data_IF_200484478882
#
_entry.id   IF_200484478882
#
_cell.length_a   1.000
_cell.length_b   1.000
_cell.length_c   1.000
_cell.angle_alpha   90.00
_cell.angle_beta   90.00
_cell.angle_gamma   90.00
#
_symmetry.space_group_name_H-M   'P 1'
#
loop_
_entity.id
_entity.type
_entity.pdbx_description
1 polymer ?
#
# COMPACT_ATOMS: atom_id res chain seq x y z
N UNK A 1 10.07 0.97 13.19
CA UNK A 1 11.66 1.82 13.33
C UNK A 1 11.62 2.43 14.57
N UNK A 2 12.17 1.49 15.64
CA UNK A 2 12.30 2.40 17.20
C UNK A 2 12.31 3.30 17.39
N UNK A 3 13.67 3.77 16.55
CA UNK A 3 14.42 4.69 16.91
C UNK A 3 13.93 6.35 15.75
N UNK A 4 12.99 6.15 15.21
CA UNK A 4 12.87 7.19 14.25
C UNK A 4 12.29 8.51 14.50
N UNK A 5 12.82 9.23 14.20
CA UNK A 5 12.35 10.95 14.24
C UNK A 5 12.09 11.96 13.49
N UNK A 6 10.67 12.63 13.61
CA UNK A 6 10.67 13.74 12.20
C UNK A 6 11.03 14.88 12.99
N UNK A 7 11.26 15.83 12.21
CA UNK A 7 11.39 17.42 12.81
C UNK A 7 10.82 18.13 11.68
N UNK A 8 9.75 19.00 11.94
CA UNK A 8 9.06 19.96 11.22
C UNK A 8 9.88 20.83 11.28
N UNK A 9 10.27 21.81 10.15
CA UNK A 9 11.18 22.75 9.73
C UNK A 9 10.82 23.91 8.79
N UNK A 10 10.86 25.05 9.38
CA UNK A 10 10.23 26.17 9.05
C UNK A 10 11.83 27.22 8.14
N UNK A 11 11.65 26.94 7.11
CA UNK A 11 12.28 28.14 6.17
C UNK A 11 12.37 28.97 5.71
N UNK A 12 12.87 30.17 6.16
CA UNK A 12 12.85 31.52 5.80
C UNK A 12 12.64 31.76 3.87
N UNK A 13 11.94 32.26 3.15
CA UNK A 13 11.77 32.35 2.06
C UNK A 13 12.21 33.87 1.23
N UNK A 14 12.73 33.97 0.47
CA UNK A 14 13.11 35.57 -0.04
C UNK A 14 11.53 36.30 -0.85
N UNK A 15 10.79 35.82 -1.13
CA UNK A 15 9.54 36.12 -0.82
C UNK A 15 8.71 35.22 -0.10
N UNK A 16 6.92 36.13 -0.69
CA UNK A 16 5.75 35.37 -0.05
C UNK A 16 5.32 34.58 -0.60
N UNK A 17 4.99 33.36 -0.27
CA UNK A 17 4.29 32.59 -0.74
C UNK A 17 2.71 32.57 -0.29
N UNK A 18 1.55 31.65 0.01
CA UNK A 18 0.18 31.43 0.14
C UNK A 18 0.12 31.30 1.54
N UNK A 19 1.14 31.25 1.90
CA UNK A 19 1.16 30.69 3.80
C UNK A 19 1.93 31.82 4.53
N UNK A 20 2.84 32.58 3.79
CA UNK A 20 3.29 33.47 4.66
C UNK A 20 4.65 33.75 3.84
N UNK A 21 5.92 33.25 4.76
CA UNK A 21 7.59 34.10 4.44
C UNK A 21 7.99 32.80 4.85
N UNK A 22 7.47 31.81 5.38
CA UNK A 22 8.63 30.44 5.40
C UNK A 22 8.09 29.25 4.25
N UNK A 23 8.99 28.36 4.16
CA UNK A 23 8.31 27.02 3.91
C UNK A 23 8.56 26.23 5.13
N UNK A 24 7.45 25.33 5.07
CA UNK A 24 7.58 23.59 6.09
C UNK A 24 8.28 22.98 4.91
N UNK A 25 9.06 22.03 5.64
CA UNK A 25 9.95 20.91 5.49
C UNK A 25 10.00 19.96 6.59
N UNK A 26 9.66 19.01 6.33
CA UNK A 26 9.75 17.55 7.00
C UNK A 26 10.97 16.90 6.89
N UNK A 27 11.59 16.83 7.74
CA UNK A 27 12.76 16.58 8.09
C UNK A 27 12.78 14.99 8.68
N UNK A 28 13.47 13.85 8.65
CA UNK A 28 13.37 12.27 9.08
C UNK A 28 14.79 12.33 9.47
N UNK A 29 14.69 11.63 10.41
CA UNK A 29 16.06 10.67 10.55
C UNK A 29 15.65 8.97 11.12
N UNK A 30 16.08 8.51 10.37
CA UNK A 30 15.78 6.75 10.81
C UNK A 30 15.93 6.14 11.50
N UNK A 31 17.29 6.58 12.20
CA UNK A 31 17.92 5.70 12.97
C UNK A 31 18.46 6.39 14.29
N UNK A 32 19.17 6.18 15.40
CA UNK A 32 20.11 7.06 16.31
C UNK A 32 21.39 7.36 15.84
N UNK A 33 21.52 8.66 15.88
CA UNK A 33 22.78 9.35 14.83
C UNK A 33 22.87 9.35 13.72
N UNK A 34 21.85 9.66 12.82
CA UNK A 34 21.81 9.77 11.59
C UNK A 34 21.11 10.97 11.69
N UNK A 35 21.80 12.22 10.63
CA UNK A 35 21.23 13.45 10.59
C UNK A 35 19.99 13.67 10.12
N UNK A 36 19.54 14.63 10.19
CA UNK A 36 17.98 14.79 9.62
C UNK A 36 18.54 15.57 8.15
N UNK A 37 17.67 14.87 7.79
CA UNK A 37 17.41 16.02 6.16
C UNK A 37 16.02 15.43 5.49
N UNK A 38 15.59 16.24 4.24
CA UNK A 38 14.34 16.07 4.00
C UNK A 38 13.85 14.65 3.93
N UNK A 39 12.23 14.25 4.00
CA UNK A 39 11.82 13.08 3.99
C UNK A 39 12.32 12.42 2.66
N UNK A 40 12.18 12.66 1.61
CA UNK A 40 12.40 12.91 0.60
C UNK A 40 13.60 12.19 -0.24
N UNK A 41 14.72 12.73 0.67
CA UNK A 41 16.17 12.40 0.60
C UNK A 41 16.51 11.01 0.91
N UNK A 42 16.01 11.07 2.10
CA UNK A 42 16.49 9.92 2.90
C UNK A 42 16.12 8.38 2.71
N UNK A 43 13.93 8.61 2.09
CA UNK A 43 13.44 7.32 2.46
C UNK A 43 13.26 6.90 0.97
N UNK A 44 13.60 5.59 0.46
CA UNK A 44 12.79 5.19 -0.81
C UNK A 44 11.30 5.24 -1.01
N UNK A 45 10.91 5.23 -2.45
CA UNK A 45 10.07 5.26 -3.13
C UNK A 45 9.14 4.46 -2.26
N UNK A 46 8.76 3.41 -2.06
CA UNK A 46 8.46 2.16 -1.49
C UNK A 46 8.05 2.61 0.04
N UNK A 47 9.50 3.11 1.35
CA UNK A 47 9.37 3.42 1.97
C UNK A 47 8.32 4.82 2.79
N UNK A 48 8.42 5.83 1.40
CA UNK A 48 8.21 6.83 1.31
C UNK A 48 6.06 6.52 1.85
N UNK A 49 6.06 5.22 0.64
CA UNK A 49 4.44 5.35 0.31
C UNK A 49 4.27 5.08 1.75
N UNK A 50 4.55 3.85 2.29
CA UNK A 50 4.38 3.29 3.85
C UNK A 50 4.10 4.17 4.86
N UNK A 51 5.23 5.68 4.96
CA UNK A 51 4.99 6.43 6.01
C UNK A 51 3.69 7.64 5.27
N UNK A 52 3.22 7.41 4.51
CA UNK A 52 2.39 8.29 3.87
C UNK A 52 1.00 7.13 3.88
N UNK A 53 1.31 5.85 3.98
CA UNK A 53 -0.17 4.85 4.92
C UNK A 53 -0.55 5.13 5.92
N UNK A 54 0.74 5.26 6.90
CA UNK A 54 0.56 5.48 7.99
C UNK A 54 0.07 6.98 8.79
N UNK A 55 0.39 7.92 8.11
CA UNK A 55 -0.40 9.46 7.99
C UNK A 55 -1.77 9.69 7.55
N UNK A 56 -1.86 8.76 6.70
CA UNK A 56 -3.55 8.44 5.73
C UNK A 56 -3.81 7.83 6.75
N UNK A 57 -3.96 6.43 7.40
CA UNK A 57 -4.28 5.96 8.25
C UNK A 57 -4.68 6.71 9.52
N UNK A 58 -3.69 7.90 9.57
CA UNK A 58 -3.92 8.32 11.27
C UNK A 58 -5.16 9.30 10.99
N UNK A 59 -5.46 9.99 9.73
CA UNK A 59 -6.23 10.80 9.29
C UNK A 59 -7.37 10.42 8.62
N UNK A 60 -7.78 9.74 8.46
CA UNK A 60 -8.65 8.53 8.07
C UNK A 60 -9.54 8.35 9.01
N UNK A 61 -9.39 8.08 10.50
CA UNK A 61 -9.51 8.09 11.59
C UNK A 61 -10.50 9.17 12.48
N UNK A 62 -9.70 10.47 12.08
CA UNK A 62 -10.01 11.72 12.24
C UNK A 62 -11.09 12.60 11.56
N UNK A 63 -10.94 12.29 9.94
CA UNK A 63 -11.18 12.51 8.49
C UNK A 63 -11.83 11.85 8.41
N UNK A 64 -13.59 11.76 7.51
CA UNK A 64 -14.16 11.28 6.73
C UNK A 64 -13.76 11.29 5.68
N UNK A 65 -12.58 10.85 4.85
CA UNK A 65 -12.12 10.58 3.81
C UNK A 65 -13.17 9.09 3.49
N UNK A 66 -14.10 9.46 1.86
CA UNK A 66 -15.31 8.69 1.55
C UNK A 66 -14.06 7.69 0.75
N UNK A 67 -13.49 8.08 0.22
CA UNK A 67 -12.66 6.47 -0.95
C UNK A 67 -10.98 7.35 -0.96
N UNK A 68 -10.29 6.18 -0.74
CA UNK A 68 -8.61 5.97 -0.77
C UNK A 68 -8.39 5.31 -1.55
N UNK A 69 -7.57 5.76 -2.73
CA UNK A 69 -6.99 4.59 -3.69
C UNK A 69 -5.84 4.65 -3.48
N UNK A 70 -4.78 3.12 -3.37
CA UNK A 70 -3.43 2.66 -2.93
C UNK A 70 -3.00 2.00 -4.22
N UNK A 71 -2.12 2.50 -5.10
CA UNK A 71 -1.18 2.03 -6.11
C UNK A 71 -0.03 1.24 -5.61
N UNK A 72 0.57 0.10 -5.96
CA UNK A 72 2.07 -0.65 -5.25
C UNK A 72 2.58 0.25 -4.00
N UNK A 73 1.84 0.48 -2.96
CA UNK A 73 1.89 0.88 -1.96
C UNK A 73 3.04 -0.37 -0.76
N UNK A 74 2.34 -1.39 -1.79
CA UNK A 74 3.57 -2.69 -0.51
C UNK A 74 4.80 -3.04 -1.55
N UNK A 75 4.84 -2.40 -3.10
CA UNK A 75 6.30 -2.30 -3.40
C UNK A 75 7.62 -2.76 -3.09
N UNK A 76 8.43 -3.54 -2.87
CA UNK A 76 9.84 -3.54 -2.54
C UNK A 76 9.05 -5.01 -0.69
N UNK A 77 8.15 -4.95 -0.22
CA UNK A 77 7.77 -5.75 0.86
C UNK A 77 7.31 -7.33 0.83
N UNK A 78 7.49 -7.80 1.84
CA UNK A 78 7.22 -9.08 1.63
C UNK A 78 6.88 -9.86 3.07
N UNK A 79 6.00 -11.16 3.53
CA UNK A 79 6.39 -11.48 4.80
C UNK A 79 5.38 -10.72 5.71
N UNK A 80 5.66 -10.65 7.02
CA UNK A 80 5.04 -10.14 8.06
C UNK A 80 4.66 -8.25 7.50
N UNK A 81 5.90 -7.65 7.15
CA UNK A 81 5.43 -6.30 6.31
C UNK A 81 3.70 -6.44 5.64
N UNK A 82 4.11 -7.06 4.73
CA UNK A 82 3.09 -7.21 3.23
C UNK A 82 1.74 -7.98 4.06
N UNK A 83 1.28 -8.37 5.24
CA UNK A 83 0.40 -9.11 6.17
C UNK A 83 -0.28 -7.41 7.37
N UNK A 84 1.15 -6.82 7.63
CA UNK A 84 0.71 -5.65 8.38
C UNK A 84 -0.26 -4.48 7.43
N UNK A 85 0.41 -4.50 6.34
CA UNK A 85 -0.20 -3.24 5.62
C UNK A 85 -1.43 -3.33 4.91
N UNK A 86 -1.58 -5.12 4.79
CA UNK A 86 -3.23 -5.57 4.45
C UNK A 86 -4.19 -5.55 5.62
N UNK A 87 -3.45 -6.03 6.60
CA UNK A 87 -4.20 -5.96 7.83
C UNK A 87 -4.42 -4.10 8.25
N UNK A 88 -4.14 -2.87 7.89
CA UNK A 88 -3.86 -1.83 8.24
C UNK A 88 -4.92 -1.30 7.03
N UNK A 89 -5.15 -1.64 5.71
CA UNK A 89 -6.15 -1.22 5.32
C UNK A 89 -7.56 -2.01 5.31
N UNK A 90 -7.56 -3.10 5.57
CA UNK A 90 -8.68 -4.04 6.09
C UNK A 90 -9.14 -2.63 7.37
N UNK A 91 -8.40 -2.34 8.40
CA UNK A 91 -9.11 -0.99 9.49
C UNK A 91 -9.19 -0.22 9.01
N UNK A 92 -8.62 0.36 7.53
CA UNK A 92 -9.47 1.45 7.32
C UNK A 92 -10.77 1.34 6.18
N UNK A 93 -10.84 0.42 5.62
CA UNK A 93 -12.33 -0.46 5.20
C UNK A 93 -13.49 0.14 6.20
N UNK A 94 -13.14 -0.78 7.42
CA UNK A 94 -14.55 -0.06 7.96
C UNK A 94 -14.91 1.42 8.21
N UNK A 95 -14.65 2.39 7.82
CA UNK A 95 -14.80 3.62 7.78
C UNK A 95 -14.74 4.26 6.70
N UNK A 96 -13.93 3.74 5.01
CA UNK A 96 -13.93 4.49 4.25
C UNK A 96 -13.53 3.43 2.98
N UNK A 97 -13.57 3.76 1.93
CA UNK A 97 -13.94 3.03 0.99
C UNK A 97 -12.34 3.14 0.47
N UNK A 98 -11.50 1.48 0.16
CA UNK A 98 -9.99 1.31 -0.17
C UNK A 98 -10.21 0.74 -1.41
N UNK A 99 -9.61 1.31 -2.62
CA UNK A 99 -9.26 0.26 -3.67
C UNK A 99 -7.29 0.13 -3.65
N UNK A 100 -7.65 -1.29 -3.27
CA UNK A 100 -5.90 -1.32 -3.58
C UNK A 100 -5.45 -2.01 -4.52
N UNK A 101 -4.32 -1.38 -5.60
CA UNK A 101 -3.09 -2.28 -6.76
C UNK A 101 -2.20 -2.60 -5.96
N UNK A 102 -2.24 -4.21 -6.36
CA UNK A 102 -1.09 -4.98 -5.63
C UNK A 102 -1.19 -6.44 -6.37
N UNK A 103 -0.28 -6.89 -6.38
CA UNK A 103 0.60 -7.88 -6.76
C UNK A 103 0.73 -9.18 -5.84
N UNK A 104 0.63 -8.48 -4.52
CA UNK A 104 1.16 -9.56 -3.43
C UNK A 104 -0.13 -9.85 -2.66
N UNK A 105 -0.05 -11.44 -2.23
CA UNK A 105 -1.18 -12.28 -2.08
C UNK A 105 -1.56 -11.63 -0.45
N UNK A 106 -0.95 -11.41 0.53
CA UNK A 106 -0.90 -10.91 2.02
C UNK A 106 -1.85 -9.68 1.82
N UNK A 107 -1.64 -8.86 0.61
CA UNK A 107 -2.76 -7.61 0.70
C UNK A 107 -4.14 -7.93 0.31
N UNK A 108 -3.76 -8.93 -1.21
CA UNK A 108 -5.03 -9.18 -2.01
C UNK A 108 -5.83 -9.88 -0.95
N UNK A 109 -5.85 -11.18 -0.38
CA UNK A 109 -6.55 -12.11 0.42
C UNK A 109 -7.33 -11.04 1.69
N UNK A 110 -6.78 -9.96 2.24
CA UNK A 110 -7.83 -8.78 2.89
C UNK A 110 -8.62 -7.36 2.52
N UNK A 111 -9.03 -8.17 1.51
CA UNK A 111 -9.71 -7.70 0.24
C UNK A 111 -11.15 -7.97 0.85
N UNK A 112 -12.46 -7.20 0.89
CA UNK A 112 -13.70 -7.34 1.43
C UNK A 112 -14.20 -7.96 -0.45
N UNK A 113 -13.50 -7.59 -1.92
CA UNK A 113 -13.72 -8.07 -2.62
C UNK A 113 -12.81 -7.89 -3.59
N UNK A 114 -12.72 -9.00 -4.21
CA UNK A 114 -10.69 -9.03 -5.64
C UNK A 114 -11.61 -8.92 -6.91
N UNK A 115 -11.32 -8.11 -7.12
CA UNK A 115 -11.25 -8.12 -8.97
C UNK A 115 -10.06 -8.07 -9.29
N UNK A 116 -9.43 -9.57 -10.52
CA UNK A 116 -8.79 -9.79 -11.46
C UNK A 116 -8.55 -8.87 -12.45
N UNK A 117 -7.81 -8.60 -12.72
CA UNK A 117 -7.27 -7.98 -14.34
C UNK A 117 -6.08 -8.72 -15.08
N UNK A 118 -7.22 -8.69 -16.14
CA UNK A 118 -6.29 -9.71 -17.05
C UNK A 118 -6.52 -9.02 -18.55
N UNK A 119 -5.38 -9.85 -19.58
CA UNK A 119 -5.69 -9.77 -20.91
C UNK A 119 -6.25 -10.87 -21.50
N UNK A 120 -7.02 -10.38 -22.48
CA UNK A 120 -7.64 -11.36 -23.64
C UNK A 120 -7.18 -11.19 -25.49
N UNK A 121 -6.92 -12.00 -26.02
CA UNK A 121 -6.77 -11.57 -27.20
C UNK A 121 -7.95 -11.78 -28.09
N UNK A 122 -9.00 -10.78 -28.75
CA UNK A 122 -10.03 -11.15 -29.38
C UNK A 122 -9.65 -10.20 -31.02
N UNK A 123 -9.62 -10.69 -31.81
CA UNK A 123 -9.29 -10.55 -33.29
C UNK A 123 -8.45 -9.70 -33.64
N UNK A 124 -7.41 -10.55 -33.12
CA UNK A 124 -5.83 -10.02 -32.97
C UNK A 124 -5.33 -8.80 -31.96
N UNK A 125 -6.43 -8.33 -31.33
CA UNK A 125 -6.27 -7.43 -30.56
C UNK A 125 -6.39 -7.49 -28.96
N UNK A 126 -5.21 -7.13 -28.28
CA UNK A 126 -5.31 -7.29 -26.83
C UNK A 126 -6.24 -6.66 -25.91
N UNK A 127 -7.32 -7.27 -25.27
CA UNK A 127 -8.34 -6.23 -24.17
C UNK A 127 -8.02 -6.63 -22.74
N UNK A 128 -8.23 -5.58 -22.09
CA UNK A 128 -7.47 -5.46 -20.82
C UNK A 128 -8.89 -5.84 -20.05
N UNK A 129 -9.23 -6.59 -20.07
CA UNK A 129 -10.79 -7.09 -18.86
C UNK A 129 -10.85 -7.50 -17.59
N UNK A 130 -11.53 -6.79 -16.44
CA UNK A 130 -12.21 -7.00 -15.10
C UNK A 130 -12.79 -7.63 -14.93
N UNK A 131 -12.79 -8.65 -13.46
CA UNK A 131 -13.52 -9.93 -13.50
C UNK A 131 -13.26 -9.53 -12.06
N UNK A 132 -14.57 -9.29 -11.26
CA UNK A 132 -14.83 -9.99 -9.70
C UNK A 132 -14.56 -11.10 -9.41
N UNK A 133 -13.82 -11.75 -8.54
CA UNK A 133 -13.82 -13.57 -8.26
C UNK A 133 -14.93 -13.55 -7.02
N UNK A 134 -15.19 -15.20 -7.71
CA UNK A 134 -15.85 -15.90 -6.40
C UNK A 134 -15.26 -16.36 -5.48
N UNK A 135 -15.61 -17.07 -3.96
CA UNK A 135 -14.62 -17.43 -3.05
C UNK A 135 -13.46 -18.24 -3.51
N UNK A 136 -13.83 -18.98 -4.36
CA UNK A 136 -13.28 -20.32 -4.76
C UNK A 136 -11.85 -19.69 -5.56
N UNK A 137 -12.82 -18.97 -6.80
CA UNK A 137 -11.82 -18.13 -7.56
C UNK A 137 -10.39 -17.41 -6.65
N UNK A 138 -11.48 -16.91 -5.81
CA UNK A 138 -10.22 -15.74 -5.17
C UNK A 138 -9.34 -16.96 -4.30
N UNK A 139 -9.59 -17.66 -3.59
CA UNK A 139 -8.42 -18.84 -3.24
C UNK A 139 -7.47 -19.43 -4.24
N UNK A 140 -8.15 -19.64 -5.53
CA UNK A 140 -7.12 -19.94 -6.81
C UNK A 140 -6.60 -18.87 -7.20
N UNK A 141 -6.60 -17.40 -7.06
CA UNK A 141 -5.89 -16.41 -7.32
C UNK A 141 -4.73 -16.34 -6.49
N UNK A 142 -5.22 -16.75 -5.09
CA UNK A 142 -3.87 -16.33 -4.29
C UNK A 142 -2.91 -16.94 -4.67
N UNK A 143 -3.20 -18.43 -4.38
CA UNK A 143 -2.27 -19.63 -5.03
C UNK A 143 -1.73 -19.19 -5.97
N UNK A 144 -2.63 -19.02 -7.17
CA UNK A 144 -1.38 -18.63 -8.07
C UNK A 144 -0.60 -17.32 -7.80
N UNK A 145 -0.99 -16.32 -7.42
CA UNK A 145 -0.07 -15.32 -6.89
C UNK A 145 1.03 -16.01 -6.01
N UNK A 146 0.72 -17.19 -5.08
CA UNK A 146 2.40 -17.60 -3.91
C UNK A 146 2.96 -18.83 -4.78
N UNK A 147 2.41 -18.86 -5.81
CA UNK A 147 3.08 -20.13 -6.57
C UNK A 147 3.69 -19.99 -7.78
N UNK A 148 3.26 -18.47 -8.46
CA UNK A 148 3.99 -17.96 -9.96
C UNK A 148 3.58 -19.04 -11.06
N UNK A 149 4.44 -19.68 -11.34
CA UNK A 149 3.90 -20.72 -12.71
C UNK A 149 3.24 -21.82 -12.41
N UNK A 150 3.54 -22.73 -11.35
CA UNK A 150 2.96 -24.00 -10.99
C UNK A 150 1.85 -23.88 -9.87
N UNK A 151 1.16 -24.12 -9.81
CA UNK A 151 -0.26 -24.69 -8.73
C UNK A 151 -0.04 -25.38 -8.29
N UNK A 152 0.40 -25.86 -6.81
CA UNK A 152 0.92 -26.79 -5.68
C UNK A 152 -0.57 -26.84 -4.69
N UNK A 153 -0.49 -28.02 -4.13
CA UNK A 153 -1.51 -28.26 -3.14
C UNK A 153 -1.06 -27.76 -1.81
N UNK A 154 0.24 -27.13 -0.85
CA UNK A 154 0.59 -26.38 -0.47
C UNK A 154 0.19 -24.75 -0.62
N UNK A 155 0.14 -24.32 -2.12
CA UNK A 155 -0.11 -22.62 -2.20
C UNK A 155 -1.58 -22.88 -2.19
N UNK A 156 -2.27 -23.94 -2.33
CA UNK A 156 -3.25 -23.29 -2.42
C UNK A 156 -4.36 -23.52 -0.29
N UNK A 157 -3.41 -24.65 0.21
CA UNK A 157 -3.48 -24.30 1.53
C UNK A 157 -3.32 -23.19 2.26
N UNK A 158 -2.13 -22.69 1.66
CA UNK A 158 -1.67 -21.29 2.05
C UNK A 158 -2.61 -20.14 1.69
N UNK A 159 -3.36 -20.21 0.55
CA UNK A 159 -4.33 -19.32 0.21
C UNK A 159 -5.18 -19.38 0.87
N UNK A 160 -5.52 -20.42 1.30
CA UNK A 160 -7.17 -20.75 2.71
C UNK A 160 -6.55 -19.86 3.65
N UNK A 161 -5.20 -20.34 4.66
CA UNK A 161 -4.90 -19.74 5.54
C UNK A 161 -4.62 -17.81 5.37
N UNK A 162 -4.66 -17.38 4.34
CA UNK A 162 -4.51 -16.03 4.37
C UNK A 162 -5.91 -15.40 4.42
N UNK A 163 -7.41 -15.91 3.56
CA UNK A 163 -8.33 -16.15 3.29
C UNK A 163 -9.47 -15.46 4.76
N UNK A 164 -8.69 -16.80 5.56
CA UNK A 164 -9.50 -16.96 6.75
C UNK A 164 -8.53 -15.90 7.88
#
# INVERSE_FOLDING_TARGET
MKNAKFKFNLVPLDEFNEYGKEKLVLLFSPNLGTEFKPIKKIISGGELSRVMLSVKYMISKKHNLPSIIFDEIDSGVSGKVANQIGNMMHSMSDSNQILAITHIPQVASKGDKHIKVFKEVVESVTHTNLKELSYEERELEIASMLSGKKMTSSAIKHARELLE
#
